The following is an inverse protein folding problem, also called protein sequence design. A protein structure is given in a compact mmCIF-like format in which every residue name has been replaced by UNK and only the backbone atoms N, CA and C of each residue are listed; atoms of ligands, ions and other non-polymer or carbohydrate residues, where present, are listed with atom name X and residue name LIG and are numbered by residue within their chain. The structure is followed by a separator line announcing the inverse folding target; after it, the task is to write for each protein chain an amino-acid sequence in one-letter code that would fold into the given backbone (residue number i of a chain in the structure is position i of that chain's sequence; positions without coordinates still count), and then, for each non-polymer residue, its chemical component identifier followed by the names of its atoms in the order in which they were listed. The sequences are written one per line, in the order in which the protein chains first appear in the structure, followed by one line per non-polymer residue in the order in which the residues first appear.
data_IF_383339359254
#
_entry.id   IF_383339359254
#
_cell.length_a   1.000
_cell.length_b   1.000
_cell.length_c   1.000
_cell.angle_alpha   90.00
_cell.angle_beta   90.00
_cell.angle_gamma   90.00
#
_symmetry.space_group_name_H-M   'P 1'
#
loop_
_entity.id
_entity.type
_entity.pdbx_description
1 polymer ?
#
# COMPACT_ATOMS: atom_id res chain seq x y z
N UNK A 1 -9.17 13.80 3.02
CA UNK A 1 -10.79 14.59 3.18
C UNK A 1 -11.67 14.30 3.86
N UNK A 2 -11.49 12.53 4.17
CA UNK A 2 -12.64 12.21 5.19
C UNK A 2 -12.37 12.53 6.52
N UNK A 3 -11.02 12.61 6.96
CA UNK A 3 -10.87 13.22 7.89
C UNK A 3 -11.16 14.74 8.43
N UNK A 4 -10.75 15.43 7.08
CA UNK A 4 -11.45 16.92 7.45
C UNK A 4 -12.76 16.57 7.64
N UNK A 5 -13.81 15.87 7.77
CA UNK A 5 -14.68 16.06 8.05
C UNK A 5 -14.94 16.16 9.37
N UNK A 6 -14.24 15.26 9.74
CA UNK A 6 -14.18 14.90 11.46
C UNK A 6 -13.31 15.31 12.40
N UNK A 7 -12.48 15.81 12.00
CA UNK A 7 -11.00 16.43 12.76
C UNK A 7 -11.19 17.84 13.01
N UNK A 8 -10.75 18.45 13.75
CA UNK A 8 -10.75 19.69 14.09
C UNK A 8 -9.77 20.59 12.62
N UNK A 9 -8.36 19.87 12.16
CA UNK A 9 -7.27 20.17 11.75
C UNK A 9 -6.98 18.81 10.89
N UNK A 10 -6.18 18.67 9.62
CA UNK A 10 -5.49 17.61 9.25
C UNK A 10 -4.38 18.10 8.66
N UNK A 11 -3.23 17.59 9.09
CA UNK A 11 -1.99 17.85 8.41
C UNK A 11 -1.82 16.65 7.44
N UNK A 12 -1.34 16.81 6.10
CA UNK A 12 -0.89 16.02 5.22
C UNK A 12 0.23 15.91 5.08
N UNK A 13 1.08 15.02 5.49
CA UNK A 13 2.55 14.95 5.06
C UNK A 13 3.32 14.07 4.02
N UNK A 14 3.57 15.12 2.93
CA UNK A 14 3.96 14.16 2.18
C UNK A 14 6.32 14.09 1.66
N UNK A 15 6.40 13.38 1.33
CA UNK A 15 7.88 12.92 1.59
C UNK A 15 8.51 14.42 0.09
N UNK A 16 7.83 14.19 -1.20
CA UNK A 16 8.07 14.86 -2.13
C UNK A 16 6.98 16.33 -2.93
N UNK A 17 7.67 16.54 -3.55
CA UNK A 17 6.98 17.90 -3.81
C UNK A 17 5.63 17.62 -4.67
N UNK A 18 5.24 16.68 -5.80
CA UNK A 18 4.65 16.73 -6.41
C UNK A 18 3.88 15.28 -5.82
N UNK A 19 2.13 15.12 -6.02
CA UNK A 19 1.75 13.92 -5.71
C UNK A 19 1.34 13.51 -6.74
N UNK A 20 1.33 11.85 -6.25
CA UNK A 20 0.74 10.81 -7.31
C UNK A 20 -0.50 10.73 -7.65
N UNK A 21 -1.18 11.31 -6.51
CA UNK A 21 -3.23 11.09 -7.16
C UNK A 21 -3.40 12.12 -7.52
N UNK A 22 -4.53 11.72 -8.16
CA UNK A 22 -5.25 12.77 -9.53
C UNK A 22 -5.16 14.13 -9.11
N UNK A 23 -4.96 14.95 -10.10
CA UNK A 23 -5.13 16.81 -9.66
C UNK A 23 -6.89 16.69 -9.04
N UNK A 24 -7.29 16.17 -9.47
CA UNK A 24 -8.69 16.32 -8.82
C UNK A 24 -8.58 16.34 -7.59
N UNK A 25 -8.29 15.38 -6.86
CA UNK A 25 -7.85 15.04 -5.58
C UNK A 25 -6.78 16.29 -4.79
N UNK A 26 -6.25 16.30 -5.26
CA UNK A 26 -4.99 17.51 -5.29
C UNK A 26 -6.03 18.27 -4.37
N UNK A 27 -6.38 19.01 -5.68
CA UNK A 27 -6.97 20.29 -5.59
C UNK A 27 -8.36 20.39 -4.72
N UNK A 28 -9.02 19.21 -4.68
CA UNK A 28 -9.86 19.31 -3.33
C UNK A 28 -8.96 19.29 -2.43
N UNK A 29 -8.33 19.08 -1.98
CA UNK A 29 -7.31 18.92 -0.16
C UNK A 29 -7.11 20.04 -0.26
N UNK A 30 -6.29 21.07 -1.28
CA UNK A 30 -5.88 22.33 -1.32
C UNK A 30 -6.97 23.63 -0.77
N UNK A 31 -8.11 22.75 -0.86
CA UNK A 31 -9.30 23.87 -1.04
C UNK A 31 -9.67 23.86 0.35
N UNK A 32 -9.89 22.98 1.03
CA UNK A 32 -10.17 22.59 2.59
C UNK A 32 -9.11 23.56 3.38
N UNK A 33 -10.25 24.68 4.07
CA UNK A 33 -9.83 25.25 5.21
C UNK A 33 -9.03 24.67 6.21
N UNK A 34 -9.25 23.53 6.78
CA UNK A 34 -8.40 22.52 7.32
C UNK A 34 -7.32 21.35 7.00
N UNK A 35 -6.98 21.71 6.10
CA UNK A 35 -6.25 21.03 5.54
C UNK A 35 -4.81 22.05 5.65
N UNK A 36 -3.96 20.97 5.74
CA UNK A 36 -2.49 22.17 5.88
C UNK A 36 -1.92 20.69 5.10
N UNK A 37 -0.79 21.27 4.11
CA UNK A 37 -0.54 20.47 3.57
C UNK A 37 1.82 20.49 3.74
N UNK A 38 2.09 19.58 4.06
CA UNK A 38 3.81 20.17 4.31
C UNK A 38 4.46 18.71 3.04
N UNK A 39 5.10 19.40 2.08
CA UNK A 39 5.74 18.89 0.90
C UNK A 39 7.09 19.00 1.30
N UNK A 40 8.00 17.67 1.33
CA UNK A 40 9.05 17.48 1.53
C UNK A 40 9.18 17.40 2.71
N UNK A 41 8.19 16.64 3.04
CA UNK A 41 8.61 15.80 4.70
C UNK A 41 8.57 14.85 5.24
N UNK A 42 9.03 13.92 6.19
CA UNK A 42 9.10 12.92 6.03
C UNK A 42 8.94 12.73 8.12
N UNK A 43 8.34 11.96 8.64
CA UNK A 43 7.94 11.67 9.67
C UNK A 43 9.14 10.68 10.50
N UNK A 44 10.30 11.38 11.14
CA UNK A 44 11.62 10.68 11.87
C UNK A 44 11.05 9.69 13.21
N UNK A 45 10.28 10.13 13.83
CA UNK A 45 10.29 9.99 14.97
C UNK A 45 8.62 10.00 15.52
N UNK A 46 8.27 8.89 16.58
CA UNK A 46 6.96 9.19 17.17
C UNK A 46 7.32 9.95 18.92
N UNK A 47 6.22 10.74 19.08
CA UNK A 47 6.62 11.40 20.45
C UNK A 47 5.35 10.95 20.92
N UNK A 48 5.55 10.34 22.57
CA UNK A 48 4.92 9.63 23.19
C UNK A 48 5.06 10.24 24.44
N UNK A 49 3.65 10.16 25.40
CA UNK A 49 3.67 9.90 26.88
C UNK A 49 3.16 9.18 27.04
N UNK A 50 4.19 7.68 27.87
CA UNK A 50 3.54 6.35 28.10
C UNK A 50 2.87 5.56 26.36
N UNK A 51 1.64 5.20 26.64
CA UNK A 51 1.07 4.95 25.69
C UNK A 51 0.57 6.04 24.44
N UNK A 52 0.01 7.33 25.18
CA UNK A 52 -0.62 8.31 24.28
C UNK A 52 0.60 9.02 23.54
N UNK A 53 0.23 8.54 21.82
CA UNK A 53 1.12 9.61 20.84
C UNK A 53 0.50 11.07 21.23
N UNK A 54 1.74 11.91 21.40
CA UNK A 54 1.49 13.21 21.29
C UNK A 54 1.66 13.93 20.34
N UNK A 55 2.24 13.52 19.73
CA UNK A 55 2.92 14.17 18.29
C UNK A 55 3.96 13.25 17.22
N UNK A 56 4.49 14.04 16.36
CA UNK A 56 5.62 13.26 16.00
C UNK A 56 6.95 14.53 15.67
N UNK A 57 8.00 13.97 15.26
CA UNK A 57 9.49 14.60 14.85
C UNK A 57 9.30 14.56 12.99
N UNK A 58 9.20 16.13 12.69
CA UNK A 58 9.57 15.81 11.31
C UNK A 58 10.83 16.40 10.65
N UNK A 59 11.39 15.83 9.25
CA UNK A 59 12.33 16.01 8.91
C UNK A 59 11.64 16.98 7.70
N UNK A 60 12.39 17.85 7.07
CA UNK A 60 12.16 18.93 5.71
C UNK A 60 13.32 18.56 5.25
N UNK A 61 13.15 17.58 4.08
CA UNK A 61 14.28 16.74 3.42
C UNK A 61 14.96 17.66 2.49
N UNK A 62 14.27 19.09 2.33
CA UNK A 62 15.20 19.94 1.50
C UNK A 62 15.88 20.99 2.47
N UNK A 63 15.89 21.42 3.32
CA UNK A 63 16.54 21.77 4.50
C UNK A 63 17.53 21.16 5.69
N UNK A 64 17.19 20.05 5.69
CA UNK A 64 17.37 19.35 6.48
C UNK A 64 17.14 19.17 8.32
N UNK A 65 15.87 20.12 8.10
CA UNK A 65 15.41 20.96 9.73
C UNK A 65 14.62 20.01 10.31
N UNK A 66 14.34 19.88 11.47
CA UNK A 66 13.89 18.59 12.20
C UNK A 66 12.48 20.35 13.11
N UNK A 67 11.11 19.85 12.83
CA UNK A 67 10.48 20.36 13.65
C UNK A 67 9.65 19.18 14.50
N UNK A 68 8.73 19.67 15.48
CA UNK A 68 8.24 19.01 16.13
C UNK A 68 6.82 19.38 16.06
N UNK A 69 5.58 18.27 15.26
CA UNK A 69 4.15 18.72 15.33
C UNK A 69 3.62 18.00 16.21
N UNK A 70 2.55 18.84 16.88
CA UNK A 70 1.51 18.19 17.82
C UNK A 70 0.38 17.17 17.28
N UNK A 71 -0.17 16.56 17.89
CA UNK A 71 -1.41 15.82 17.02
C UNK A 71 -2.03 14.52 17.98
N UNK A 72 -3.09 14.48 17.89
CA UNK A 72 -4.13 13.10 18.72
C UNK A 72 -3.77 11.87 17.90
N UNK A 73 -3.44 12.01 16.62
CA UNK A 73 -3.76 10.90 15.77
C UNK A 73 -2.86 11.02 15.14
N UNK A 74 -2.33 9.51 14.22
CA UNK A 74 -1.32 9.44 12.84
C UNK A 74 -1.82 8.28 12.32
N UNK A 75 -1.91 8.89 10.79
CA UNK A 75 -2.59 7.96 9.93
C UNK A 75 -1.74 7.55 8.98
N UNK A 76 -1.11 6.54 8.72
CA UNK A 76 0.27 5.86 7.58
C UNK A 76 -0.37 5.67 6.39
N UNK A 77 -0.47 6.24 6.08
CA UNK A 77 -0.75 6.24 4.21
C UNK A 77 0.36 6.30 3.09
N UNK A 78 1.14 5.59 3.18
CA UNK A 78 2.95 6.02 2.92
C UNK A 78 2.82 4.52 1.71
N UNK A 79 1.70 4.05 1.47
CA UNK A 79 1.25 2.70 0.63
C UNK A 79 1.74 1.69 0.70
N UNK A 80 1.69 0.58 0.06
CA UNK A 80 1.92 -1.13 0.85
C UNK A 80 3.15 -1.97 -0.23
N UNK A 81 3.79 -3.04 0.49
CA UNK A 81 4.87 -3.26 -0.07
C UNK A 81 4.40 -4.93 0.26
N UNK A 82 4.22 -5.55 -1.22
CA UNK A 82 4.14 -6.83 -0.83
C UNK A 82 4.86 -8.16 -0.64
N UNK A 83 4.30 -8.77 0.43
CA UNK A 83 5.47 -9.57 1.58
C UNK A 83 5.73 -10.98 0.38
N UNK A 84 6.62 -10.68 -0.61
CA UNK A 84 7.01 -11.64 -1.53
C UNK A 84 8.17 -12.30 -1.23
N UNK A 85 8.92 -11.74 -0.06
CA UNK A 85 10.46 -12.70 0.41
C UNK A 85 10.36 -13.71 0.74
N UNK A 86 9.41 -14.24 0.77
CA UNK A 86 9.45 -16.19 1.38
C UNK A 86 9.39 -16.61 0.29
N UNK A 87 9.21 -16.25 -1.23
CA UNK A 87 8.80 -17.32 -2.05
C UNK A 87 9.46 -16.76 -3.47
N UNK A 88 10.57 -15.27 -3.42
CA UNK A 88 10.80 -14.83 -4.34
C UNK A 88 11.98 -15.80 -5.08
N UNK A 89 12.75 -16.73 -4.49
CA UNK A 89 13.44 -17.53 -5.25
C UNK A 89 12.81 -18.85 -5.87
N UNK A 90 11.98 -18.91 -5.16
CA UNK A 90 10.84 -20.15 -5.94
C UNK A 90 10.35 -19.96 -6.85
N UNK A 91 9.74 -18.69 -7.09
CA UNK A 91 8.69 -18.26 -8.55
C UNK A 91 8.94 -16.86 -8.61
N UNK A 92 8.92 -16.66 -9.59
CA UNK A 92 9.16 -15.16 -10.99
C UNK A 92 8.48 -14.12 -10.21
N UNK A 93 9.06 -12.78 -9.61
CA UNK A 93 8.72 -11.81 -9.26
C UNK A 93 9.52 -10.35 -9.84
N UNK A 94 8.18 -9.39 -9.86
CA UNK A 94 8.81 -8.21 -10.33
C UNK A 94 8.16 -7.06 -9.55
N UNK A 95 9.26 -5.94 -9.13
CA UNK A 95 9.02 -5.49 -8.11
C UNK A 95 8.35 -5.63 -6.95
N UNK A 96 8.74 -7.04 -6.22
CA UNK A 96 8.22 -7.12 -4.99
C UNK A 96 6.76 -7.99 -5.44
N UNK A 97 6.01 -8.04 -6.67
CA UNK A 97 5.21 -9.21 -6.80
C UNK A 97 5.04 -10.43 -7.68
N UNK A 98 4.56 -10.98 -7.60
CA UNK A 98 3.92 -12.50 -7.98
C UNK A 98 3.68 -12.19 -9.43
N UNK A 99 4.48 -12.66 -10.56
CA UNK A 99 3.95 -12.71 -11.65
C UNK A 99 3.09 -13.75 -12.06
N UNK A 100 1.94 -13.89 -12.39
CA UNK A 100 1.16 -14.89 -12.72
C UNK A 100 -0.11 -13.82 -13.84
N UNK A 101 -0.40 -14.48 -14.73
CA UNK A 101 -1.66 -14.13 -15.60
C UNK A 101 -2.97 -14.13 -15.07
N UNK A 102 -4.00 -13.59 -15.59
CA UNK A 102 -5.25 -14.03 -15.62
C UNK A 102 -5.60 -15.77 -15.06
N UNK A 103 -4.68 -16.49 -14.97
CA UNK A 103 -5.10 -17.87 -15.06
C UNK A 103 -4.28 -18.12 -13.85
N UNK A 104 -3.83 -17.32 -13.03
CA UNK A 104 -3.25 -17.19 -11.84
C UNK A 104 -1.79 -18.22 -11.59
N UNK A 105 -1.30 -19.02 -12.73
CA UNK A 105 -0.26 -19.79 -12.38
C UNK A 105 1.07 -19.00 -12.59
N UNK A 106 1.92 -19.41 -11.84
CA UNK A 106 3.41 -18.65 -11.56
C UNK A 106 4.31 -19.52 -12.50
N UNK A 107 5.25 -19.06 -12.26
CA UNK A 107 6.60 -19.81 -12.95
C UNK A 107 6.20 -21.04 -12.17
N UNK A 108 6.24 -21.74 -11.33
CA UNK A 108 6.53 -23.07 -10.61
C UNK A 108 5.17 -23.43 -10.72
N UNK A 109 5.23 -24.80 -11.20
CA UNK A 109 4.39 -25.96 -11.70
C UNK A 109 3.62 -26.20 -10.41
N UNK A 110 2.56 -26.18 -10.50
CA UNK A 110 1.59 -26.49 -8.72
C UNK A 110 1.34 -25.06 -7.83
N UNK A 111 2.21 -24.07 -8.20
CA UNK A 111 2.09 -22.65 -7.25
C UNK A 111 0.99 -21.74 -8.27
N UNK A 112 -0.10 -21.52 -7.59
CA UNK A 112 -0.71 -20.37 -8.17
C UNK A 112 -0.80 -19.36 -7.26
N UNK A 113 -0.93 -17.96 -7.55
CA UNK A 113 -0.19 -16.50 -6.80
C UNK A 113 -1.98 -15.61 -7.36
N UNK A 114 -2.58 -15.00 -6.33
CA UNK A 114 -3.74 -14.65 -6.09
C UNK A 114 -4.13 -13.42 -5.40
N UNK A 115 -4.91 -12.22 -5.24
CA UNK A 115 -4.65 -11.26 -4.57
C UNK A 115 -3.85 -10.44 -5.19
N UNK A 116 -3.76 -9.45 -4.08
CA UNK A 116 -2.62 -8.04 -4.05
C UNK A 116 -1.51 -8.19 -4.28
N UNK A 117 -1.07 -9.98 -3.99
CA UNK A 117 0.41 -9.68 -3.84
C UNK A 117 0.94 -10.34 -5.73
N UNK A 118 -0.24 -10.90 -6.30
CA UNK A 118 -0.07 -11.08 -7.68
C UNK A 118 0.50 -9.46 -8.42
N UNK A 119 1.22 -9.32 -9.91
CA UNK A 119 1.15 -8.87 -10.21
C UNK A 119 0.15 -8.09 -11.06
N UNK A 120 -0.71 -6.69 -11.03
CA UNK A 120 -2.05 -6.48 -11.44
C UNK A 120 -2.19 -4.28 -11.88
N UNK A 121 -2.67 -4.33 -11.68
CA UNK A 121 -3.16 -3.02 -12.17
C UNK A 121 -4.15 -2.45 -11.05
N UNK A 122 -5.17 -3.30 -11.23
CA UNK A 122 -6.38 -2.76 -9.82
C UNK A 122 -6.28 -3.76 -8.93
N UNK A 123 -6.02 -3.27 -7.36
CA UNK A 123 -6.37 -4.06 -6.52
C UNK A 123 -7.18 -3.72 -6.07
N UNK A 124 -8.12 -4.14 -5.76
CA UNK A 124 -9.36 -3.97 -4.67
C UNK A 124 -9.84 -5.71 -3.96
N UNK A 125 -10.78 -5.56 -3.46
CA UNK A 125 -10.87 -6.56 -2.44
C UNK A 125 -12.26 -7.39 -3.60
N UNK A 126 -12.67 -7.11 -4.52
CA UNK A 126 -13.48 -7.32 -6.11
C UNK A 126 -12.52 -8.32 -6.70
N UNK A 127 -11.28 -7.43 -6.67
CA UNK A 127 -10.11 -8.46 -7.69
C UNK A 127 -9.52 -9.50 -7.08
N UNK A 128 -9.54 -9.23 -5.38
CA UNK A 128 -8.41 -10.57 -4.57
C UNK A 128 -9.43 -11.46 -5.04
N UNK A 129 -10.70 -11.05 -4.34
CA UNK A 129 -11.84 -12.63 -4.59
C UNK A 129 -11.87 -13.65 -5.72
N UNK A 130 -11.92 -12.55 -7.01
CA UNK A 130 -11.63 -13.01 -7.95
C UNK A 130 -10.68 -13.76 -8.63
N UNK A 131 -9.53 -13.33 -8.32
CA UNK A 131 -8.22 -14.05 -8.54
C UNK A 131 -8.18 -15.34 -7.61
N UNK A 132 -8.92 -15.53 -6.59
CA UNK A 132 -8.73 -16.23 -5.43
C UNK A 132 -9.76 -17.88 -6.22
N UNK A 133 -11.00 -16.98 -6.68
CA UNK A 133 -11.55 -18.01 -7.57
C UNK A 133 -10.79 -19.51 -8.33
N UNK A 134 -10.67 -18.00 -9.56
CA UNK A 134 -9.38 -18.83 -10.04
C UNK A 134 -8.15 -19.40 -10.02
N UNK A 135 -7.69 -18.66 -8.88
CA UNK A 135 -6.63 -19.97 -8.34
C UNK A 135 -6.99 -21.15 -8.00
N UNK A 136 -8.45 -21.36 -6.94
CA UNK A 136 -8.88 -22.58 -6.67
C UNK A 136 -9.31 -23.37 -8.04
N UNK A 137 -9.90 -22.87 -8.92
CA UNK A 137 -10.05 -23.77 -9.96
C UNK A 137 -8.74 -24.19 -11.02
N UNK A 138 -7.57 -23.69 -10.79
CA UNK A 138 -6.69 -23.85 -11.64
C UNK A 138 -5.83 -24.83 -10.85
N UNK A 139 -6.20 -25.12 -9.64
CA UNK A 139 -4.90 -25.44 -8.80
C UNK A 139 -6.49 -27.33 -8.76
N UNK A 140 -7.36 -26.87 -8.92
CA UNK A 140 -7.98 -28.00 -9.03
C UNK A 140 -7.95 -29.09 -10.49
N UNK A 141 -7.64 -28.53 -11.55
CA UNK A 141 -7.31 -28.40 -12.51
C UNK A 141 -6.16 -29.42 -13.07
N UNK A 142 -4.98 -28.89 -11.92
CA UNK A 142 -3.43 -29.00 -11.89
C UNK A 142 -3.75 -30.23 -11.28
N UNK A 143 -4.39 -30.62 -10.18
CA UNK A 143 -4.63 -31.90 -9.83
C UNK A 143 -4.99 -32.85 -10.34
N UNK A 144 -6.13 -32.89 -10.95
CA UNK A 144 -6.76 -33.23 -11.87
C UNK A 144 -5.89 -34.10 -13.13
N UNK A 145 -5.24 -33.26 -13.72
CA UNK A 145 -4.12 -33.72 -14.96
C UNK A 145 -2.76 -34.79 -14.35
N UNK A 146 -2.71 -34.39 -13.09
CA UNK A 146 -1.54 -34.81 -12.31
C UNK A 146 -1.90 -36.86 -12.01
N UNK A 147 -3.16 -36.47 -11.82
CA UNK A 147 -4.31 -37.76 -11.13
C UNK A 147 -4.58 -38.79 -12.35
N UNK A 148 -4.72 -38.51 -13.84
CA UNK A 148 -4.97 -38.55 -14.76
C UNK A 148 -3.25 -39.85 -15.40
N UNK A 149 -2.38 -39.28 -15.25
CA UNK A 149 -0.70 -39.61 -15.09
C UNK A 149 -0.40 -41.04 -14.64
N UNK A 150 -1.22 -41.40 -13.74
CA UNK A 150 -0.74 -42.85 -12.86
C UNK A 150 -1.92 -43.61 -13.41
#
# INVERSE_FOLDING_TARGET
LLLANTCRSVTLIHRRNAFRASPHLVSCAERQENIRILRNYTVQKLLRLGDVLQGVELLNLETGETERLDMDGLFIAVGQAPQSAPFQEAVAVENGYYLAGEDTKTSLPGVFAAGDGRKKQVRQLTTAVSDGAAAALAACRYLEEQGQSE
#
